data_IF_055385659697
#
_entry.id   IF_055385659697
#
_cell.length_a   1.000
_cell.length_b   1.000
_cell.length_c   1.000
_cell.angle_alpha   90.00
_cell.angle_beta   90.00
_cell.angle_gamma   90.00
#
_symmetry.space_group_name_H-M   'P 1'
#
loop_
_entity.id
_entity.type
_entity.pdbx_description
1 polymer ?
#
# COMPACT_ATOMS: atom_id res chain seq x y z
N UNK A 1 -15.03 -6.23 10.59
CA UNK A 1 -14.59 -6.86 9.36
C UNK A 1 -13.52 -7.65 9.88
N UNK A 2 -12.82 -9.56 9.21
CA UNK A 2 -12.07 -10.02 9.96
C UNK A 2 -10.61 -10.18 9.60
N UNK A 3 -9.77 -9.61 10.28
CA UNK A 3 -8.37 -9.84 9.94
C UNK A 3 -8.22 -10.03 8.59
N UNK A 4 -8.30 -11.10 7.95
CA UNK A 4 -8.03 -11.57 6.38
C UNK A 4 -8.44 -10.60 5.32
N UNK A 5 -9.83 -10.07 6.02
CA UNK A 5 -10.80 -9.18 4.82
C UNK A 5 -9.61 -7.69 4.97
N UNK A 6 -9.23 -7.10 5.86
CA UNK A 6 -8.73 -6.15 5.87
C UNK A 6 -7.51 -6.61 5.15
N UNK A 7 -6.44 -7.25 5.47
CA UNK A 7 -5.45 -7.28 4.72
C UNK A 7 -6.12 -7.23 2.98
N UNK A 8 -6.74 -8.20 2.88
CA UNK A 8 -7.54 -8.07 1.28
C UNK A 8 -7.56 -7.04 0.82
N UNK A 9 -8.67 -6.54 1.66
CA UNK A 9 -8.63 -4.82 0.91
C UNK A 9 -8.00 -3.82 1.09
N UNK A 10 -7.10 -3.74 1.82
CA UNK A 10 -5.77 -2.88 1.92
C UNK A 10 -4.83 -3.24 0.36
N UNK A 11 -4.52 -4.14 0.35
CA UNK A 11 -3.92 -4.70 -0.95
C UNK A 11 -4.55 -4.28 -2.15
N UNK A 12 -6.29 -4.55 -2.11
CA UNK A 12 -6.91 -3.65 -3.22
C UNK A 12 -7.01 -2.69 -3.12
N UNK A 13 -6.81 -1.98 -2.21
CA UNK A 13 -6.99 -0.18 -2.20
C UNK A 13 -5.29 -0.03 -2.87
N UNK A 14 -4.45 -0.42 -2.49
CA UNK A 14 -2.96 -0.36 -3.43
C UNK A 14 -3.08 -0.57 -4.32
N UNK A 15 -3.86 -1.81 -5.26
CA UNK A 15 -3.60 -2.04 -6.39
C UNK A 15 -4.62 -0.67 -7.09
N UNK A 16 -5.36 -0.48 -7.02
CA UNK A 16 -6.14 0.79 -7.65
C UNK A 16 -5.68 1.86 -7.46
N UNK A 17 -4.95 2.53 -6.39
CA UNK A 17 -4.24 3.51 -6.21
C UNK A 17 -2.53 3.16 -7.22
N UNK A 18 -2.14 2.44 -7.63
CA UNK A 18 -1.10 2.16 -8.35
C UNK A 18 -1.81 1.92 -10.00
N UNK A 19 -2.97 1.56 -10.33
CA UNK A 19 -3.70 1.89 -11.70
C UNK A 19 -3.77 3.62 -11.66
N UNK A 20 -4.58 4.13 -11.06
CA UNK A 20 -4.66 5.41 -10.99
C UNK A 20 -3.14 5.96 -11.05
N UNK A 21 -2.07 6.00 -10.35
CA UNK A 21 -0.35 6.31 -10.42
C UNK A 21 -0.61 6.05 -12.08
N UNK A 22 -0.46 4.91 -12.92
CA UNK A 22 -0.28 4.44 -13.87
C UNK A 22 -1.15 5.28 -15.23
N UNK A 23 -2.41 5.42 -14.76
CA UNK A 23 -3.20 6.05 -15.85
C UNK A 23 -2.37 7.84 -15.80
N UNK A 24 -1.79 8.12 -14.78
CA UNK A 24 -1.21 9.79 -14.77
C UNK A 24 0.06 9.68 -15.15
N UNK A 25 0.88 8.83 -15.22
CA UNK A 25 1.83 8.64 -16.07
C UNK A 25 1.90 8.83 -17.62
N UNK A 26 0.78 7.95 -17.98
CA UNK A 26 0.00 7.61 -19.37
C UNK A 26 -0.13 8.90 -19.91
N UNK A 27 -0.88 9.55 -19.14
CA UNK A 27 -2.31 10.90 -19.58
C UNK A 27 -1.93 12.16 -19.15
N UNK A 28 -0.55 12.24 -18.53
CA UNK A 28 0.08 13.74 -17.74
C UNK A 28 -1.31 13.82 -16.70
N UNK A 29 -0.30 13.98 -15.50
CA UNK A 29 -1.38 14.62 -14.59
C UNK A 29 -2.36 15.18 -14.28
N UNK A 30 -3.65 15.43 -14.50
CA UNK A 30 -4.77 15.93 -14.58
C UNK A 30 -4.64 16.26 -12.95
N UNK A 31 -4.96 17.42 -12.57
CA UNK A 31 -5.44 17.89 -11.08
C UNK A 31 -6.86 17.26 -10.39
N UNK A 32 -7.73 16.91 -10.94
CA UNK A 32 -8.67 16.18 -10.18
C UNK A 32 -7.98 14.59 -9.97
N UNK A 33 -7.27 14.20 -10.91
CA UNK A 33 -6.51 12.58 -10.70
C UNK A 33 -5.50 12.95 -9.90
N UNK A 34 -4.82 13.61 -10.10
CA UNK A 34 -3.86 13.73 -8.41
C UNK A 34 -4.15 13.68 -7.23
N UNK A 35 -5.40 14.91 -7.27
CA UNK A 35 -6.44 14.64 -5.57
C UNK A 35 -6.73 13.56 -5.52
N UNK A 36 -7.08 12.68 -6.56
CA UNK A 36 -7.58 11.43 -6.15
C UNK A 36 -6.60 10.27 -5.58
N UNK A 37 -5.84 10.32 -6.37
CA UNK A 37 -4.13 9.48 -6.34
C UNK A 37 -3.89 9.86 -4.35
N UNK A 38 -4.19 11.32 -4.44
CA UNK A 38 -3.49 11.65 -3.43
C UNK A 38 -3.88 11.25 -2.22
N UNK A 39 -5.33 11.89 -2.03
CA UNK A 39 -6.56 10.95 -1.01
C UNK A 39 -6.42 9.48 -1.05
N UNK A 40 -6.36 8.97 -2.12
CA UNK A 40 -5.81 7.61 -1.79
C UNK A 40 -4.74 7.14 -0.97
N UNK A 41 -3.64 7.56 -1.15
CA UNK A 41 -2.37 7.35 -0.45
C UNK A 41 -2.55 7.63 1.07
N UNK A 42 -3.35 9.38 1.32
CA UNK A 42 -3.91 8.79 3.01
C UNK A 42 -4.85 7.73 3.42
N UNK A 43 -5.57 7.57 2.91
CA UNK A 43 -6.33 6.30 3.29
C UNK A 43 -5.66 5.22 3.19
N UNK A 44 -4.35 4.92 2.34
CA UNK A 44 -3.38 3.66 2.62
C UNK A 44 -2.53 4.05 4.01
N UNK A 45 -2.29 5.34 4.31
CA UNK A 45 -1.89 5.36 5.38
C UNK A 45 -2.68 5.27 6.59
N UNK A 46 -3.83 5.46 6.79
CA UNK A 46 -5.07 5.44 8.05
C UNK A 46 -5.12 3.94 7.90
N UNK A 47 -5.11 2.76 6.96
CA UNK A 47 -5.39 1.47 6.79
C UNK A 47 -4.22 1.15 7.54
N UNK A 48 -2.64 1.39 6.83
CA UNK A 48 -1.57 0.69 7.31
C UNK A 48 -1.46 1.02 8.88
N UNK A 49 -1.82 2.25 9.76
CA UNK A 49 -2.21 2.82 11.00
C UNK A 49 -2.92 1.92 11.85
N UNK A 50 -3.92 1.77 11.29
CA UNK A 50 -5.35 1.07 11.64
C UNK A 50 -4.76 -0.63 11.76
N UNK A 51 -4.17 -1.02 10.67
CA UNK A 51 -3.52 -2.54 10.60
C UNK A 51 -2.75 -2.96 11.89
N UNK A 52 -1.96 -1.93 12.42
CA UNK A 52 -1.40 -2.06 13.86
C UNK A 52 -2.14 -3.25 15.18
N UNK A 53 -3.81 -2.76 15.38
CA UNK A 53 -4.77 -3.59 16.02
C UNK A 53 -5.21 -4.62 15.50
N UNK A 54 -4.79 -4.93 14.56
CA UNK A 54 -4.75 -6.61 13.64
C UNK A 54 -3.59 -6.91 13.94
N UNK A 55 -2.46 -6.61 13.92
CA UNK A 55 -0.73 -7.60 13.34
C UNK A 55 -0.83 -8.05 14.83
N UNK A 56 -0.79 -9.02 14.63
CA UNK A 56 0.30 -10.02 16.32
C UNK A 56 1.52 -9.56 16.32
N UNK A 57 2.26 -9.66 17.52
CA UNK A 57 3.37 -9.61 18.36
C UNK A 57 4.42 -9.85 16.79
N UNK A 58 5.57 -10.01 16.80
CA UNK A 58 6.94 -10.43 15.80
C UNK A 58 6.88 -9.84 14.93
N UNK A 59 6.66 -10.85 13.41
CA UNK A 59 6.79 -10.54 12.13
C UNK A 59 5.90 -10.39 11.59
N UNK A 60 4.57 -10.18 11.77
CA UNK A 60 3.59 -9.17 11.40
C UNK A 60 3.23 -7.86 11.64
N UNK A 61 3.27 -6.90 13.00
CA UNK A 61 3.86 -5.84 13.26
C UNK A 61 5.13 -5.55 12.80
N UNK A 62 6.39 -5.78 12.28
CA UNK A 62 7.26 -5.72 11.55
C UNK A 62 6.94 -5.00 10.46
N UNK A 63 6.14 -6.06 9.59
CA UNK A 63 5.28 -6.03 8.10
C UNK A 63 4.88 -4.55 7.89
N UNK A 64 3.99 -4.61 9.23
CA UNK A 64 2.76 -3.42 9.29
C UNK A 64 3.64 -2.28 9.62
N UNK A 65 4.32 -2.20 10.29
CA UNK A 65 5.68 -1.03 10.55
C UNK A 65 6.11 -0.44 9.39
N UNK A 66 6.59 -1.49 8.71
CA UNK A 66 7.54 -1.26 7.33
C UNK A 66 6.53 -0.61 5.90
N UNK A 67 4.87 -1.34 6.26
CA UNK A 67 3.95 -0.38 4.85
C UNK A 67 3.91 0.99 5.47
N UNK A 68 3.58 1.52 7.09
CA UNK A 68 3.91 2.55 7.12
C UNK A 68 4.45 3.27 6.67
N UNK A 69 6.07 3.22 7.20
CA UNK A 69 6.82 3.55 6.47
C UNK A 69 7.16 3.50 4.96
N UNK A 70 6.82 2.57 4.49
CA UNK A 70 6.36 2.52 2.46
C UNK A 70 5.33 3.59 2.19
N UNK A 71 4.54 4.09 2.80
CA UNK A 71 3.37 4.69 2.43
C UNK A 71 3.96 6.15 2.66
N UNK A 72 4.70 6.48 3.49
CA UNK A 72 5.16 8.17 3.51
C UNK A 72 6.69 7.94 2.72
N UNK A 73 7.45 7.08 2.58
CA UNK A 73 8.28 7.15 1.31
C UNK A 73 7.92 7.47 -0.05
N UNK A 74 6.94 6.19 -0.33
CA UNK A 74 6.13 6.45 -1.55
C UNK A 74 5.68 8.25 -2.02
N UNK A 75 4.83 8.31 -0.92
CA UNK A 75 4.49 9.67 -0.73
C UNK A 75 5.22 10.95 -1.10
N UNK A 76 6.19 11.02 -0.45
CA UNK A 76 7.38 11.98 -0.55
C UNK A 76 8.14 11.74 -1.41
N UNK A 77 8.50 10.32 -2.61
CA UNK A 77 8.69 10.52 -4.04
C UNK A 77 8.15 10.94 -4.61
N UNK A 78 6.95 10.84 -4.99
CA UNK A 78 5.34 11.15 -5.23
C UNK A 78 5.57 12.95 -5.35
N UNK A 79 5.61 13.27 -4.12
CA UNK A 79 5.87 14.85 -4.33
C UNK A 79 6.89 15.56 -5.21
N UNK A 80 8.43 14.64 -4.72
CA UNK A 80 9.78 14.92 -5.47
C UNK A 80 9.65 14.53 -6.72
N UNK A 81 8.61 13.61 -7.62
CA UNK A 81 8.57 13.93 -8.74
C UNK A 81 7.68 14.99 -9.65
N UNK A 82 6.73 15.48 -8.46
CA UNK A 82 5.98 16.55 -8.87
C UNK A 82 7.23 17.87 -9.30
N UNK A 83 8.29 17.67 -8.71
CA UNK A 83 9.43 19.04 -8.81
C UNK A 83 10.31 18.30 -10.21
N UNK A 84 11.05 17.22 -9.71
CA UNK A 84 12.11 16.77 -10.65
C UNK A 84 11.72 15.73 -11.32
N UNK A 85 10.38 16.05 -11.96
CA UNK A 85 10.44 15.09 -13.19
C UNK A 85 10.83 14.05 -13.65
N UNK A 86 11.53 13.14 -12.89
CA UNK A 86 12.71 11.87 -12.99
C UNK A 86 12.40 11.11 -13.12
N UNK A 87 12.40 10.41 -14.18
CA UNK A 87 12.03 8.76 -14.70
C UNK A 87 12.65 7.65 -13.71
N UNK A 88 14.05 8.37 -13.09
CA UNK A 88 14.03 7.46 -11.75
C UNK A 88 13.22 7.29 -10.60
N UNK A 89 12.93 8.57 -10.12
CA UNK A 89 11.95 8.53 -9.39
C UNK A 89 10.74 8.11 -9.57
N UNK A 90 10.22 7.73 -10.28
CA UNK A 90 8.89 7.59 -11.10
C UNK A 90 9.13 5.78 -10.78
N UNK A 91 10.23 5.18 -11.22
CA UNK A 91 10.57 4.08 -11.50
C UNK A 91 10.75 3.31 -9.86
N UNK A 92 11.15 4.53 -8.97
CA UNK A 92 11.72 3.80 -7.77
C UNK A 92 10.51 3.77 -6.79
N UNK A 93 9.79 5.02 -7.20
CA UNK A 93 8.21 5.25 -6.99
C UNK A 93 7.43 3.56 -6.80
N UNK A 94 7.34 3.31 -8.13
CA UNK A 94 6.63 2.30 -8.53
C UNK A 94 6.94 0.95 -8.04
N UNK A 95 7.92 0.79 -8.13
CA UNK A 95 8.80 -0.40 -7.35
C UNK A 95 8.42 -0.34 -6.09
N UNK A 96 8.32 0.77 -5.38
CA UNK A 96 7.91 0.67 -3.90
C UNK A 96 6.40 0.38 -3.59
N UNK A 97 6.12 0.77 -4.51
CA UNK A 97 4.40 0.26 -4.08
C UNK A 97 3.56 -1.00 -4.94
N UNK A 98 4.60 -0.94 -5.67
CA UNK A 98 4.94 -3.26 -5.48
C UNK A 98 5.09 -3.73 -4.20
N UNK A 99 5.95 -3.49 -3.49
CA UNK A 99 6.74 -3.71 -1.89
C UNK A 99 5.12 -3.64 -1.45
N UNK A 100 4.76 -2.39 -0.89
CA UNK A 100 3.62 -2.19 0.02
C UNK A 100 2.38 -3.31 -0.77
N UNK A 101 2.18 -3.89 -1.55
CA UNK A 101 0.56 -4.37 -1.93
C UNK A 101 1.36 -6.02 -1.63
N UNK A 102 2.58 -6.43 -1.88
CA UNK A 102 3.40 -7.43 -1.70
C UNK A 102 3.04 -7.86 -0.15
N UNK A 103 3.73 -6.57 0.85
CA UNK A 103 3.37 -7.03 1.98
C UNK A 103 2.11 -7.11 2.37
N UNK A 104 0.67 -6.36 1.95
CA UNK A 104 -0.53 -6.54 2.55
C UNK A 104 -0.94 -7.96 1.89
N UNK A 105 -0.42 -8.43 0.86
CA UNK A 105 -0.74 -9.67 0.05
C UNK A 105 -0.08 -10.82 1.11
N UNK A 106 1.42 -10.56 1.77
CA UNK A 106 1.89 -11.56 2.63
C UNK A 106 1.40 -11.54 4.16
N UNK A 107 0.55 -10.44 4.55
CA UNK A 107 0.00 -10.77 5.55
C UNK A 107 -1.63 -11.19 5.69
N UNK A 108 -2.11 -11.28 4.55
CA UNK A 108 -3.47 -12.29 3.73
C UNK A 108 -2.72 -13.70 4.08
N UNK A 109 -1.53 -13.94 3.50
CA UNK A 109 -1.39 -15.26 3.42
C UNK A 109 -1.18 -15.65 4.89
N UNK A 110 -0.66 -14.86 5.62
CA UNK A 110 -0.71 -15.39 7.16
C UNK A 110 -1.35 -15.65 7.54
N UNK A 111 -2.31 -15.21 7.55
CA UNK A 111 -3.96 -14.87 8.08
C UNK A 111 -4.22 -16.69 7.69
N UNK A 112 -4.62 -16.91 6.08
CA UNK A 112 -4.84 -17.91 5.93
C UNK A 112 -4.28 -19.34 6.16
N UNK A 113 -2.75 -19.49 6.32
CA UNK A 113 -2.26 -20.26 7.16
C UNK A 113 -2.44 -20.39 8.79
N UNK A 114 -2.60 -19.52 9.57
CA UNK A 114 -2.69 -19.48 10.41
C UNK A 114 -4.55 -20.54 10.73
N UNK A 115 -5.16 -20.19 10.01
CA UNK A 115 -6.83 -20.63 10.51
C UNK A 115 -6.77 -22.29 9.68
N UNK A 116 -5.94 -22.77 8.54
CA UNK A 116 -5.51 -24.05 8.10
C UNK A 116 -5.01 -24.76 9.34
N UNK A 117 -4.51 -24.27 9.62
CA UNK A 117 -3.32 -25.23 10.68
C UNK A 117 -3.95 -25.00 12.15
N UNK A 118 -5.25 -23.81 12.22
CA UNK A 118 -6.40 -24.51 13.11
C UNK A 118 -7.37 -24.97 12.79
N UNK A 119 -7.16 -25.77 11.95
CA UNK A 119 -8.55 -26.77 11.32
C UNK A 119 -10.13 -25.31 11.37
N UNK A 120 -9.49 -24.26 10.55
CA UNK A 120 -10.93 -23.22 10.73
C UNK A 120 -11.03 -22.87 9.50
N UNK A 121 -10.17 -24.01 8.42
CA UNK A 121 -10.87 -23.24 6.85
C UNK A 121 -12.15 -23.26 6.69
#
# INVERSE_FOLDING_TARGET
MNKGTFWLAAAGVTILQMLIGNVMTYYAPYPPLLGAHAFLAGILLLLALFGLRFAEKGRERRIVIGNILLVVLISALGLGFLQLQSNVVILLHFLLAIGLVSNFSVLYGIYIGEREAQGKA
#
